data_IF_329448819660
#
_entry.id   IF_329448819660
#
_cell.length_a   1.000
_cell.length_b   1.000
_cell.length_c   1.000
_cell.angle_alpha   90.00
_cell.angle_beta   90.00
_cell.angle_gamma   90.00
#
_symmetry.space_group_name_H-M   'P 1'
#
loop_
_entity.id
_entity.type
_entity.pdbx_description
1 polymer ?
#
# COMPACT_ATOMS: atom_id res chain seq x y z
N UNK A 1 18.02 -4.57 -14.10
CA UNK A 1 16.81 -3.61 -13.88
C UNK A 1 15.71 -4.65 -13.27
N UNK A 2 15.10 -4.08 -12.26
CA UNK A 2 13.94 -4.69 -11.64
C UNK A 2 12.90 -3.91 -11.76
N UNK A 3 11.63 -4.37 -12.07
CA UNK A 3 10.24 -3.63 -11.82
C UNK A 3 9.42 -3.75 -11.15
N UNK A 4 10.05 -4.63 -9.62
CA UNK A 4 9.89 -4.93 -8.79
C UNK A 4 10.72 -4.93 -7.00
N UNK A 5 10.71 -4.19 -6.33
CA UNK A 5 11.13 -4.12 -4.72
C UNK A 5 10.82 -5.00 -4.34
N UNK A 6 11.44 -5.86 -3.61
CA UNK A 6 10.54 -7.12 -2.56
C UNK A 6 12.11 -6.63 -1.19
N UNK A 7 10.80 -6.90 -0.07
CA UNK A 7 11.28 -6.70 0.69
C UNK A 7 10.71 -8.00 2.24
N UNK A 8 12.01 -8.32 2.21
CA UNK A 8 11.52 -9.80 3.67
C UNK A 8 11.28 -9.56 4.60
N UNK A 9 10.45 -9.81 5.19
CA UNK A 9 9.48 -10.06 6.98
C UNK A 9 10.33 -11.33 7.27
N UNK A 10 10.98 -11.25 8.27
CA UNK A 10 11.46 -12.58 8.32
C UNK A 10 10.64 -12.67 10.15
N UNK A 11 9.38 -13.82 9.64
CA UNK A 11 8.27 -13.42 10.91
C UNK A 11 8.81 -14.37 11.64
N UNK A 12 10.15 -15.35 11.93
CA UNK A 12 10.39 -16.19 12.31
C UNK A 12 11.23 -15.44 13.60
N UNK A 13 12.19 -14.94 13.31
CA UNK A 13 13.19 -13.43 13.87
C UNK A 13 12.08 -12.66 14.64
N UNK A 14 10.75 -12.55 13.97
CA UNK A 14 9.88 -11.33 14.30
C UNK A 14 9.31 -11.57 15.53
N UNK A 15 8.50 -13.06 15.70
CA UNK A 15 7.99 -13.85 16.89
C UNK A 15 9.24 -13.64 17.80
N UNK A 16 10.04 -14.41 17.66
CA UNK A 16 11.21 -14.77 18.91
C UNK A 16 11.75 -13.19 19.32
N UNK A 17 11.62 -12.45 18.65
CA UNK A 17 12.18 -10.76 19.46
C UNK A 17 11.20 -10.26 19.85
N UNK A 18 9.66 -10.26 19.88
CA UNK A 18 8.54 -9.73 20.27
C UNK A 18 8.59 -11.15 21.61
N UNK A 19 8.48 -12.47 21.75
CA UNK A 19 8.47 -13.19 22.93
C UNK A 19 9.51 -12.73 23.95
N UNK A 20 10.77 -12.49 23.98
CA UNK A 20 11.83 -12.21 24.26
C UNK A 20 11.35 -10.80 25.03
N UNK A 21 11.10 -10.18 24.35
CA UNK A 21 10.26 -8.48 24.71
C UNK A 21 9.29 -9.07 26.01
N UNK A 22 8.79 -9.95 25.82
CA UNK A 22 7.40 -10.18 26.86
C UNK A 22 7.86 -10.93 27.65
N UNK A 23 8.80 -11.58 27.44
CA UNK A 23 9.15 -12.07 28.80
C UNK A 23 10.12 -11.26 29.73
N UNK A 24 10.86 -10.36 28.67
CA UNK A 24 11.77 -9.16 29.42
C UNK A 24 10.43 -8.15 30.43
N UNK A 25 9.50 -7.83 29.81
CA UNK A 25 8.31 -7.23 31.03
C UNK A 25 7.58 -8.05 31.63
N UNK A 26 7.28 -9.38 31.78
CA UNK A 26 6.73 -10.25 32.71
C UNK A 26 7.74 -10.11 34.13
N UNK A 27 9.34 -10.04 33.54
CA UNK A 27 10.51 -10.09 34.89
C UNK A 27 10.28 -8.99 35.52
N UNK A 28 9.80 -7.42 34.76
CA UNK A 28 9.76 -6.45 35.06
C UNK A 28 8.41 -6.38 36.09
N UNK A 29 7.69 -7.21 35.99
CA UNK A 29 6.44 -6.95 36.49
C UNK A 29 4.61 -6.63 35.86
N UNK A 30 5.03 -6.67 34.51
CA UNK A 30 4.30 -6.29 33.80
C UNK A 30 3.27 -8.11 33.37
N UNK A 31 1.83 -7.99 33.25
CA UNK A 31 1.17 -9.27 33.57
C UNK A 31 0.37 -9.41 32.64
N UNK A 32 0.17 -8.54 31.74
CA UNK A 32 -1.05 -7.97 29.99
C UNK A 32 0.03 -8.80 28.82
N UNK A 33 -0.16 -9.81 28.89
CA UNK A 33 0.11 -10.58 27.77
C UNK A 33 -0.63 -10.17 26.16
N UNK A 34 -0.76 -10.27 25.22
CA UNK A 34 -1.54 -10.23 24.09
C UNK A 34 -2.23 -12.15 23.86
N UNK A 35 -3.38 -11.85 23.57
CA UNK A 35 -3.95 -13.44 23.54
C UNK A 35 -3.43 -14.15 22.43
N UNK A 36 -2.80 -13.76 21.19
CA UNK A 36 -2.07 -14.42 20.08
C UNK A 36 -1.11 -13.55 19.99
N UNK A 37 0.28 -13.80 20.83
CA UNK A 37 1.41 -13.00 21.22
C UNK A 37 2.00 -13.32 19.31
N UNK A 38 2.43 -14.15 18.99
CA UNK A 38 3.04 -14.85 17.66
C UNK A 38 2.37 -13.57 16.58
N UNK A 39 0.72 -13.51 16.96
CA UNK A 39 0.00 -12.98 15.67
C UNK A 39 0.43 -11.41 15.70
N UNK A 40 0.51 -11.12 17.00
CA UNK A 40 0.84 -9.69 17.64
C UNK A 40 2.28 -9.17 17.17
N UNK A 41 3.02 -9.77 17.40
CA UNK A 41 4.61 -9.79 16.58
C UNK A 41 4.46 -9.49 15.25
N UNK A 42 3.49 -10.26 14.24
CA UNK A 42 3.62 -10.16 12.73
C UNK A 42 2.96 -9.05 12.44
N UNK A 43 2.34 -8.67 13.48
CA UNK A 43 1.34 -7.37 12.84
C UNK A 43 2.06 -5.71 13.40
N UNK A 44 3.21 -6.16 14.06
CA UNK A 44 3.81 -5.14 14.67
C UNK A 44 4.83 -5.01 13.54
N UNK A 45 5.39 -6.16 12.35
CA UNK A 45 6.15 -6.08 11.94
C UNK A 45 5.69 -5.48 10.48
N UNK A 46 4.42 -6.01 10.18
CA UNK A 46 3.64 -4.93 8.88
C UNK A 46 3.11 -3.50 9.13
N UNK A 47 2.68 -3.42 10.55
CA UNK A 47 2.25 -1.81 10.53
C UNK A 47 3.00 -0.61 10.31
N UNK A 48 4.29 -0.34 10.11
CA UNK A 48 4.68 0.55 9.28
C UNK A 48 4.46 0.34 7.86
N UNK A 49 4.77 -0.58 7.15
CA UNK A 49 4.07 -0.90 5.60
C UNK A 49 2.59 -0.52 5.41
N UNK A 50 1.79 -0.21 5.94
CA UNK A 50 0.43 0.14 6.13
C UNK A 50 0.46 1.76 5.86
N UNK A 51 1.15 2.05 6.84
CA UNK A 51 0.90 3.58 6.55
C UNK A 51 2.23 4.34 5.89
N UNK A 52 3.24 3.72 5.30
CA UNK A 52 3.79 3.96 4.14
C UNK A 52 3.58 4.52 3.34
N UNK A 53 3.42 5.80 2.73
CA UNK A 53 3.46 6.43 1.36
C UNK A 53 4.37 6.20 0.54
N UNK A 54 4.84 5.30 -0.16
CA UNK A 54 5.40 4.76 -0.50
C UNK A 54 6.32 5.49 -1.92
N UNK A 55 5.49 6.01 -2.87
CA UNK A 55 5.33 7.39 -3.75
C UNK A 55 6.19 8.63 -3.36
N UNK A 56 6.30 8.63 -2.03
CA UNK A 56 6.73 9.90 -1.35
C UNK A 56 8.50 9.72 -0.99
N UNK A 57 8.87 8.05 -0.58
CA UNK A 57 9.74 7.92 -0.23
C UNK A 57 11.08 8.41 -0.38
N UNK A 58 11.52 7.83 -2.27
CA UNK A 58 12.14 8.32 -2.80
C UNK A 58 11.89 8.44 -4.31
N UNK A 59 12.45 9.53 -4.93
CA UNK A 59 11.91 9.87 -6.49
C UNK A 59 12.94 9.26 -7.54
N UNK A 60 13.70 8.87 -6.84
CA UNK A 60 14.71 7.94 -7.93
C UNK A 60 14.14 6.41 -8.51
N UNK A 61 13.55 5.67 -7.65
CA UNK A 61 12.57 4.55 -8.01
C UNK A 61 11.50 5.31 -9.12
N UNK A 62 11.04 6.64 -9.06
CA UNK A 62 9.88 6.99 -10.03
C UNK A 62 8.61 6.38 -9.33
N UNK A 63 7.85 6.40 -10.22
CA UNK A 63 6.31 6.23 -9.89
C UNK A 63 6.06 5.07 -9.36
N UNK A 64 5.42 4.70 -8.45
CA UNK A 64 5.09 3.06 -7.91
C UNK A 64 3.29 2.52 -8.16
N UNK A 65 3.28 1.39 -9.03
CA UNK A 65 1.64 1.21 -9.13
C UNK A 65 1.13 1.04 -8.31
N UNK A 66 1.26 0.12 -7.06
CA UNK A 66 1.19 -0.09 -5.58
C UNK A 66 2.04 -1.37 -5.13
N UNK A 67 1.68 -1.18 -3.53
CA UNK A 67 2.39 -2.20 -2.48
C UNK A 67 1.94 -3.68 -2.54
N UNK A 68 2.12 -4.39 -2.27
CA UNK A 68 1.49 -6.03 -2.02
C UNK A 68 2.11 -6.22 -0.94
N UNK A 69 1.45 -6.98 0.25
CA UNK A 69 2.15 -8.03 0.85
C UNK A 69 1.70 -9.82 0.63
N UNK A 70 2.80 -10.43 0.38
CA UNK A 70 2.40 -12.09 -0.27
C UNK A 70 3.27 -12.33 0.83
N UNK A 71 2.04 -13.56 1.16
CA UNK A 71 1.92 -14.76 1.74
C UNK A 71 2.28 -16.06 1.38
N UNK A 72 2.91 -16.78 2.44
CA UNK A 72 3.93 -18.13 1.76
C UNK A 72 2.74 -19.41 0.68
N UNK A 73 1.08 -19.35 1.24
CA UNK A 73 0.11 -19.72 1.02
C UNK A 73 -0.16 -19.04 -0.61
N UNK A 74 0.84 -18.29 -1.51
CA UNK A 74 0.30 -17.01 -2.37
C UNK A 74 -0.64 -16.15 -2.66
N UNK A 75 -1.22 -15.85 -1.37
CA UNK A 75 -2.29 -15.23 -1.22
C UNK A 75 -1.42 -14.06 -0.88
N UNK A 76 -2.09 -12.40 -1.98
CA UNK A 76 -1.53 -11.34 -2.01
C UNK A 76 -2.64 -10.21 -1.88
N UNK A 77 -2.24 -8.88 -0.82
CA UNK A 77 -2.97 -8.28 -0.31
C UNK A 77 -1.88 -6.92 -0.31
N UNK A 78 -3.11 -5.82 -0.42
CA UNK A 78 -2.07 -4.32 -0.80
C UNK A 78 -2.12 -4.31 0.73
N UNK A 79 -0.51 -3.29 0.59
CA UNK A 79 -0.07 -3.09 1.95
C UNK A 79 -0.84 -1.73 2.53
N UNK A 80 -1.42 -1.28 1.93
CA UNK A 80 -2.18 0.04 2.24
C UNK A 80 -3.76 -0.77 2.95
N UNK A 81 -4.18 -1.98 2.66
CA UNK A 81 -5.57 -2.77 2.79
C UNK A 81 -5.49 -3.50 4.17
N UNK A 82 -6.59 -3.81 4.71
CA UNK A 82 -7.26 -4.88 5.89
C UNK A 82 -7.04 -5.96 5.16
N UNK A 83 -5.56 -6.28 5.23
CA UNK A 83 -4.97 -7.53 5.24
C UNK A 83 -6.30 -8.46 6.23
N UNK A 84 -6.76 -9.56 5.99
CA UNK A 84 -7.52 -10.45 6.97
C UNK A 84 -7.18 -10.89 8.31
N UNK A 85 -7.34 -10.53 9.43
CA UNK A 85 -6.48 -11.30 10.64
C UNK A 85 -6.77 -13.21 10.49
N UNK A 86 -7.51 -13.18 9.74
CA UNK A 86 -7.46 -14.92 9.32
C UNK A 86 -6.16 -15.20 8.77
N UNK A 87 -5.56 -14.57 8.10
CA UNK A 87 -4.51 -14.71 7.02
C UNK A 87 -3.10 -14.60 7.71
N UNK A 88 -3.08 -13.90 8.95
CA UNK A 88 -2.23 -13.64 9.90
C UNK A 88 -2.27 -14.71 11.10
N UNK A 89 -3.61 -15.19 11.11
CA UNK A 89 -3.94 -16.03 12.53
C UNK A 89 -3.05 -17.50 11.57
N UNK A 90 -3.84 -17.73 10.69
CA UNK A 90 -3.62 -19.01 9.62
C UNK A 90 -1.90 -19.38 9.72
N UNK A 91 -1.13 -18.45 9.64
CA UNK A 91 0.29 -18.47 9.80
C UNK A 91 0.79 -19.07 10.67
N UNK A 92 0.19 -18.46 12.19
CA UNK A 92 0.62 -19.04 13.10
C UNK A 92 -0.38 -20.31 14.27
N UNK A 93 -0.98 -20.49 12.89
CA UNK A 93 -1.98 -21.61 13.90
C UNK A 93 -1.22 -22.60 14.57
N UNK A 94 -1.42 -22.80 15.54
CA UNK A 94 -0.63 -24.00 16.73
C UNK A 94 0.45 -23.86 17.00
N UNK A 95 0.95 -22.33 16.84
CA UNK A 95 2.41 -22.20 17.36
C UNK A 95 2.18 -20.50 18.00
N UNK A 96 1.07 -20.00 18.53
CA UNK A 96 0.91 -18.69 18.81
C UNK A 96 1.33 -18.48 20.20
N UNK A 97 2.43 -19.36 20.90
CA UNK A 97 3.28 -18.81 22.29
C UNK A 97 4.72 -19.41 22.04
N UNK A 98 4.90 -19.47 20.91
CA UNK A 98 6.22 -20.19 20.37
C UNK A 98 6.99 -20.36 19.17
N UNK A 99 8.18 -19.49 19.62
CA UNK A 99 9.71 -19.87 17.90
C UNK A 99 9.52 -21.03 17.47
N UNK A 100 8.80 -21.00 16.45
CA UNK A 100 8.92 -22.08 15.19
C UNK A 100 9.85 -21.56 14.04
N UNK A 101 10.26 -22.28 13.30
CA UNK A 101 10.23 -22.05 11.94
C UNK A 101 9.15 -21.23 10.55
N UNK A 102 8.51 -20.27 11.25
CA UNK A 102 7.89 -19.46 10.08
C UNK A 102 8.26 -19.47 8.90
N UNK A 103 7.46 -19.39 7.49
CA UNK A 103 7.79 -18.93 6.50
C UNK A 103 7.89 -17.28 6.61
N UNK A 104 8.87 -16.78 5.67
CA UNK A 104 8.65 -15.57 5.16
C UNK A 104 7.56 -14.62 4.42
N UNK A 105 7.03 -13.73 5.17
CA UNK A 105 6.28 -12.66 4.36
C UNK A 105 7.54 -11.59 3.49
N UNK A 106 6.53 -11.11 1.78
CA UNK A 106 7.22 -10.51 1.57
C UNK A 106 6.41 -9.37 1.07
N UNK A 107 7.04 -7.97 1.14
CA UNK A 107 6.08 -6.92 0.83
C UNK A 107 6.86 -6.39 -1.17
N UNK A 108 6.19 -6.29 -1.65
CA UNK A 108 6.21 -6.20 -3.01
C UNK A 108 5.92 -4.73 -3.90
N UNK A 109 6.56 -4.11 -4.09
CA UNK A 109 6.60 -2.77 -4.58
C UNK A 109 7.22 -2.94 -5.57
N UNK A 110 5.77 -2.19 -6.77
CA UNK A 110 5.56 -2.76 -7.87
C UNK A 110 5.83 -1.49 -8.54
N UNK A 111 6.55 -1.36 -9.51
CA UNK A 111 7.23 0.09 -10.21
C UNK A 111 6.79 0.08 -11.46
N UNK A 112 6.16 1.46 -11.64
CA UNK A 112 5.64 1.77 -13.35
C UNK A 112 7.00 1.39 -15.03
N UNK A 113 8.17 1.40 -14.31
CA UNK A 113 9.24 1.11 -15.47
C UNK A 113 10.43 0.64 -14.19
N UNK A 114 10.78 -0.35 -15.48
CA UNK A 114 12.19 -1.39 -14.48
C UNK A 114 13.22 0.30 -14.64
N UNK A 115 14.13 -0.04 -13.12
CA UNK A 115 14.84 0.72 -12.00
C UNK A 115 16.67 0.25 -12.04
N UNK A 116 17.37 1.32 -12.14
CA UNK A 116 18.68 0.42 -11.65
C UNK A 116 18.97 -0.06 -10.46
N UNK A 117 19.63 -0.90 -10.30
CA UNK A 117 19.93 -1.44 -8.67
C UNK A 117 20.50 -0.10 -7.71
N UNK A 118 21.20 0.76 -8.55
CA UNK A 118 21.35 1.55 -6.89
C UNK A 118 20.30 2.76 -7.04
N UNK A 119 18.98 3.21 -7.78
CA UNK A 119 17.53 3.56 -7.04
C UNK A 119 17.13 2.39 -5.87
N UNK A 120 17.31 1.31 -6.32
CA UNK A 120 16.74 0.60 -4.95
C UNK A 120 17.01 0.43 -4.16
N UNK A 121 18.59 0.60 -4.36
CA UNK A 121 19.62 0.62 -3.08
C UNK A 121 19.33 1.61 -1.97
N UNK A 122 19.27 3.15 -2.74
CA UNK A 122 18.81 4.20 -2.11
C UNK A 122 17.72 4.31 -1.86
N UNK A 123 16.67 3.95 -2.00
CA UNK A 123 15.30 3.65 -1.75
C UNK A 123 15.13 2.95 -0.86
N UNK A 124 15.43 1.90 -0.65
CA UNK A 124 15.53 1.08 0.71
C UNK A 124 16.46 1.35 1.79
N UNK A 125 17.38 2.26 1.65
CA UNK A 125 17.97 2.68 2.53
C UNK A 125 17.05 3.94 3.26
N UNK A 126 16.74 4.65 2.12
CA UNK A 126 15.28 5.91 2.99
C UNK A 126 14.32 5.64 3.18
N UNK A 127 13.93 4.09 2.95
CA UNK A 127 12.71 4.05 3.16
C UNK A 127 13.05 2.95 5.03
N UNK A 128 14.41 2.67 5.24
CA UNK A 128 14.49 2.12 6.66
C UNK A 128 14.61 2.88 7.30
N UNK A 129 14.93 4.59 6.86
CA UNK A 129 14.85 5.55 7.56
C UNK A 129 13.30 6.28 8.16
N UNK A 130 12.73 6.51 7.07
CA UNK A 130 11.01 6.70 7.40
C UNK A 130 10.48 4.88 8.51
N UNK A 131 10.85 4.16 8.21
CA UNK A 131 10.27 2.97 8.76
C UNK A 131 10.81 3.04 10.58
N UNK A 132 12.27 3.20 10.32
CA UNK A 132 13.24 3.23 12.05
C UNK A 132 13.32 2.28 11.80
N UNK A 133 13.76 1.01 11.01
CA UNK A 133 14.50 0.12 11.74
C UNK A 133 15.55 -0.81 10.11
N UNK A 134 16.24 -1.67 10.54
CA UNK A 134 17.03 -2.00 9.05
C UNK A 134 15.58 -2.82 8.55
N UNK A 135 15.70 -3.06 6.99
CA UNK A 135 15.34 -3.83 5.76
C UNK A 135 16.10 -4.73 5.45
N UNK A 136 15.30 -6.35 4.90
CA UNK A 136 15.87 -6.83 4.75
C UNK A 136 15.38 -6.68 2.86
N UNK A 137 15.87 -6.12 1.89
CA UNK A 137 15.40 -5.90 0.71
C UNK A 137 16.37 -7.49 -0.35
N UNK A 138 15.53 -7.87 -1.09
CA UNK A 138 15.95 -9.12 -1.88
C UNK A 138 16.20 -8.39 -3.19
N UNK A 139 17.15 -8.54 -3.89
CA UNK A 139 17.71 -7.42 -5.16
C UNK A 139 18.88 -8.78 -6.15
N UNK A 140 18.57 -8.29 -6.86
CA UNK A 140 19.72 -9.21 -7.82
C UNK A 140 21.15 -9.00 -7.78
N UNK A 141 21.72 -10.08 -7.42
CA UNK A 141 23.01 -10.21 -7.38
C UNK A 141 23.75 -9.78 -8.78
N UNK A 142 25.03 -9.71 -8.61
CA UNK A 142 25.65 -9.60 -9.45
C UNK A 142 26.17 -11.47 -10.51
N UNK A 143 26.19 -12.54 -10.35
CA UNK A 143 25.38 -13.14 -10.60
C UNK A 143 24.32 -14.18 -11.76
N UNK A 144 22.95 -12.67 -11.17
CA UNK A 144 22.09 -13.07 -11.89
C UNK A 144 21.03 -13.28 -10.85
N UNK A 145 21.72 -14.00 -9.63
CA UNK A 145 20.39 -14.76 -8.22
C UNK A 145 20.40 -13.80 -7.64
N UNK A 146 18.92 -13.96 -7.29
CA UNK A 146 18.59 -13.07 -6.17
C UNK A 146 19.27 -13.32 -4.48
N UNK A 147 19.35 -11.95 -4.05
CA UNK A 147 20.25 -12.30 -2.85
C UNK A 147 19.23 -11.11 -1.62
N UNK A 148 19.57 -11.62 -0.62
CA UNK A 148 19.26 -11.19 0.57
C UNK A 148 19.63 -9.99 1.06
N UNK A 149 19.25 -8.95 1.29
CA UNK A 149 20.51 -7.84 1.67
C UNK A 149 19.94 -6.83 2.84
N UNK A 150 20.76 -6.41 3.59
CA UNK A 150 20.04 -5.99 4.97
C UNK A 150 20.34 -4.36 4.13
N UNK A 151 19.59 -3.10 5.07
CA UNK A 151 19.48 -2.12 4.58
C UNK A 151 19.18 -1.51 5.77
N UNK A 152 20.11 -0.24 6.55
CA UNK A 152 19.71 0.42 7.32
C UNK A 152 20.02 1.93 7.26
N UNK A 153 19.97 3.17 7.55
CA UNK A 153 19.79 4.00 7.68
C UNK A 153 21.38 4.75 7.78
N UNK A 154 22.42 4.23 8.20
CA UNK A 154 23.57 4.16 8.02
C UNK A 154 24.11 3.49 6.56
N UNK A 155 23.25 2.95 5.85
CA UNK A 155 23.57 2.52 4.26
C UNK A 155 24.49 0.94 4.71
N UNK A 156 24.63 0.44 5.86
CA UNK A 156 25.02 -1.22 5.95
C UNK A 156 24.59 -2.21 5.19
N UNK A 157 25.45 -2.89 4.28
CA UNK A 157 25.23 -3.87 3.45
C UNK A 157 25.59 -5.34 3.97
N UNK A 158 24.24 -6.27 4.92
CA UNK A 158 24.96 -7.45 4.71
C UNK A 158 24.12 -8.36 3.86
N UNK A 159 24.89 -9.41 3.29
CA UNK A 159 24.41 -10.48 2.25
C UNK A 159 24.23 -11.83 2.47
N UNK A 160 22.94 -12.21 2.42
CA UNK A 160 22.64 -14.23 2.40
C UNK A 160 21.86 -14.82 1.39
N UNK A 161 21.61 -15.69 0.82
CA UNK A 161 21.63 -15.85 0.21
C UNK A 161 19.99 -16.21 0.04
N UNK A 162 18.86 -15.92 -0.87
CA UNK A 162 17.58 -15.84 -1.08
C UNK A 162 16.60 -17.26 -1.58
N UNK A 163 15.74 -17.79 -1.67
CA UNK A 163 15.34 -18.78 -2.23
C UNK A 163 14.58 -18.22 -3.53
N UNK A 164 14.42 -19.14 -4.75
CA UNK A 164 13.43 -18.68 -6.04
C UNK A 164 12.55 -19.04 -5.86
N UNK A 165 11.44 -17.41 -4.97
CA UNK A 165 10.26 -17.79 -4.79
C UNK A 165 9.13 -16.11 -4.74
N UNK A 166 9.99 -15.88 -5.61
CA UNK A 166 9.31 -14.20 -5.78
C UNK A 166 8.09 -14.11 -6.67
N UNK A 167 7.20 -13.50 -7.29
CA UNK A 167 6.46 -13.08 -7.98
C UNK A 167 7.06 -12.20 -8.99
N UNK A 168 6.36 -12.20 -10.37
CA UNK A 168 6.80 -11.08 -11.37
C UNK A 168 5.79 -10.26 -10.57
N UNK A 169 6.60 -8.76 -11.61
CA UNK A 169 5.45 -7.54 -11.63
C UNK A 169 4.37 -8.11 -12.54
N UNK A 170 3.83 -8.78 -13.31
CA UNK A 170 2.87 -9.24 -13.84
C UNK A 170 2.08 -10.09 -13.30
N UNK A 171 2.37 -11.25 -12.52
CA UNK A 171 1.91 -11.58 -11.76
C UNK A 171 1.33 -11.03 -10.62
N UNK A 172 1.75 -10.04 -9.76
CA UNK A 172 1.14 -9.55 -8.80
C UNK A 172 0.28 -8.60 -9.64
N UNK A 173 0.45 -7.84 -10.64
CA UNK A 173 -0.57 -6.86 -11.21
C UNK A 173 -1.97 -7.49 -11.94
N UNK A 174 -1.58 -9.06 -12.29
CA UNK A 174 -2.47 -9.90 -12.69
C UNK A 174 -4.27 -10.31 -11.60
N UNK A 175 -2.83 -10.82 -10.52
CA UNK A 175 -3.38 -11.20 -9.16
C UNK A 175 -4.88 -10.22 -8.36
N UNK A 176 -4.08 -8.94 -8.55
CA UNK A 176 -5.08 -8.08 -8.08
C UNK A 176 -5.87 -7.52 -8.38
N UNK A 177 -5.79 -7.07 -9.82
CA UNK A 177 -6.64 -6.89 -11.38
C UNK A 177 -7.81 -7.12 -11.16
N UNK A 178 -7.57 -9.28 -10.71
CA UNK A 178 -8.60 -9.91 -10.55
C UNK A 178 -9.32 -9.73 -9.35
N UNK A 179 -8.83 -9.47 -7.99
CA UNK A 179 -9.39 -9.17 -6.89
C UNK A 179 -10.12 -8.06 -7.11
N UNK A 180 -9.74 -7.07 -7.83
CA UNK A 180 -10.58 -5.24 -7.38
C UNK A 180 -11.63 -5.72 -8.57
N UNK A 181 -12.38 -6.80 -9.57
CA UNK A 181 -13.07 -6.74 -10.21
C UNK A 181 -14.01 -7.71 -9.72
N UNK A 182 -15.62 -7.58 -9.93
CA UNK A 182 -16.40 -8.82 -10.13
C UNK A 182 -16.50 -8.92 -11.69
N UNK A 183 -16.92 -10.71 -11.11
CA UNK A 183 -17.60 -11.64 -12.06
C UNK A 183 -17.94 -10.49 -13.59
N UNK A 184 -19.07 -9.17 -13.06
CA UNK A 184 -19.96 -8.86 -13.44
C UNK A 184 -19.27 -7.87 -14.56
N UNK A 185 -17.75 -7.80 -14.33
CA UNK A 185 -17.45 -6.10 -14.58
C UNK A 185 -16.82 -4.84 -14.10
N UNK A 186 -17.58 -5.10 -12.96
CA UNK A 186 -17.20 -3.77 -11.99
C UNK A 186 -16.37 -3.99 -11.62
N UNK A 187 -15.63 -2.63 -11.21
CA UNK A 187 -14.32 -2.11 -10.03
C UNK A 187 -14.36 -2.01 -9.40
N UNK A 188 -13.33 -1.72 -8.21
CA UNK A 188 -13.80 -1.56 -6.85
C UNK A 188 -11.73 -0.63 -6.92
N UNK A 189 -12.23 0.91 -6.30
CA UNK A 189 -10.54 1.73 -6.48
C UNK A 189 -11.33 1.60 -4.49
N UNK A 190 -9.81 1.68 -3.55
CA UNK A 190 -10.22 2.32 -2.37
C UNK A 190 -9.64 4.17 -2.09
N UNK A 191 -9.75 5.04 -1.29
CA UNK A 191 -9.90 6.24 -1.08
C UNK A 191 -10.23 6.70 0.42
N UNK A 192 -8.49 7.29 0.74
CA UNK A 192 -8.66 8.22 2.43
C UNK A 192 -9.27 9.27 2.42
N UNK A 193 -10.42 9.10 2.66
CA UNK A 193 -10.89 11.01 3.42
C UNK A 193 -11.14 10.51 4.41
N UNK A 194 -10.55 12.26 4.87
CA UNK A 194 -10.83 12.14 6.53
C UNK A 194 -10.66 11.27 7.85
N UNK A 195 -9.32 10.88 6.91
CA UNK A 195 -8.77 9.27 7.92
C UNK A 195 -9.38 8.04 7.64
N UNK A 196 -11.16 8.07 6.73
CA UNK A 196 -11.64 7.27 6.91
C UNK A 196 -11.35 6.79 5.32
N UNK A 197 -11.14 5.55 5.26
CA UNK A 197 -10.89 4.74 4.29
C UNK A 197 -12.63 4.30 3.30
N UNK A 198 -12.56 4.83 1.82
CA UNK A 198 -14.01 4.71 1.14
C UNK A 198 -13.75 3.71 0.63
N UNK A 199 -14.73 2.94 0.33
CA UNK A 199 -14.68 1.94 -1.10
C UNK A 199 -15.93 2.57 -1.56
N UNK A 200 -15.18 2.86 -3.51
CA UNK A 200 -15.44 3.05 -4.47
C UNK A 200 -15.68 2.26 -5.96
N UNK A 201 -16.64 2.21 -5.80
CA UNK A 201 -17.56 1.28 -7.28
C UNK A 201 -17.83 1.82 -8.47
N UNK A 202 -16.94 1.50 -9.38
CA UNK A 202 -17.04 2.29 -10.73
C UNK A 202 -17.69 0.75 -11.61
N UNK A 203 -18.33 1.33 -13.24
CA UNK A 203 -18.65 0.43 -14.15
C UNK A 203 -17.98 -0.54 -14.75
N UNK A 204 -16.41 0.10 -14.79
CA UNK A 204 -15.50 -1.00 -15.83
C UNK A 204 -14.30 -0.57 -15.13
N UNK A 205 -13.14 -1.50 -15.26
CA UNK A 205 -12.19 -1.50 -14.94
C UNK A 205 -11.18 -0.27 -15.52
N UNK A 206 -11.81 0.10 -16.68
CA UNK A 206 -10.99 1.30 -17.18
C UNK A 206 -11.04 2.62 -16.67
N UNK A 207 -12.28 2.67 -16.07
CA UNK A 207 -13.38 3.48 -15.54
C UNK A 207 -12.87 3.73 -13.81
N UNK A 208 -12.01 2.92 -13.24
CA UNK A 208 -11.56 2.91 -11.77
C UNK A 208 -9.89 3.11 -12.20
N UNK A 209 -9.69 2.80 -13.39
CA UNK A 209 -8.29 2.94 -13.24
C UNK A 209 -7.96 4.52 -14.00
N UNK A 210 -8.72 4.96 -14.32
CA UNK A 210 -8.81 6.72 -15.24
C UNK A 210 -8.58 7.34 -13.46
N UNK A 211 -9.66 7.11 -12.56
CA UNK A 211 -10.11 7.84 -11.26
C UNK A 211 -8.50 7.61 -10.82
N UNK A 212 -8.18 6.20 -11.18
CA UNK A 212 -7.16 6.18 -9.81
C UNK A 212 -6.13 7.04 -10.58
N UNK A 213 -5.51 7.04 -11.33
CA UNK A 213 -4.24 7.80 -12.26
C UNK A 213 -4.94 9.28 -11.83
N UNK A 214 -6.42 9.74 -12.17
CA UNK A 214 -6.49 11.23 -11.97
C UNK A 214 -5.99 11.79 -10.99
N UNK A 215 -6.68 10.75 -9.31
CA UNK A 215 -6.55 11.11 -8.24
C UNK A 215 -4.91 11.12 -7.83
N UNK A 216 -4.07 10.25 -8.30
CA UNK A 216 -2.41 10.44 -8.40
C UNK A 216 -1.95 11.62 -8.55
N UNK A 217 -2.21 12.16 -10.16
CA UNK A 217 -1.73 13.50 -11.19
C UNK A 217 -2.27 14.75 -9.68
N UNK A 218 -4.04 14.84 -9.16
CA UNK A 218 -4.22 15.49 -8.47
C UNK A 218 -3.11 15.61 -6.96
N UNK A 219 -3.04 14.66 -6.31
CA UNK A 219 -2.21 14.63 -5.34
C UNK A 219 -0.90 14.93 -5.51
N UNK A 220 -0.15 15.06 -6.50
CA UNK A 220 1.22 15.21 -7.26
C UNK A 220 1.04 16.86 -7.04
N UNK A 221 0.01 17.31 -8.03
CA UNK A 221 -0.06 18.80 -8.56
C UNK A 221 -0.21 19.57 -6.82
N UNK A 222 -1.27 19.06 -6.19
CA UNK A 222 -1.14 19.31 -4.34
C UNK A 222 0.26 19.41 -3.58
N UNK A 223 1.23 18.55 -3.83
CA UNK A 223 1.89 18.53 -3.10
C UNK A 223 3.12 19.28 -3.90
N UNK A 224 3.60 19.57 -5.11
CA UNK A 224 3.88 20.82 -5.86
C UNK A 224 3.40 21.99 -5.48
N UNK A 225 2.38 22.54 -5.49
CA UNK A 225 1.99 23.97 -5.30
C UNK A 225 1.58 24.21 -3.66
N UNK A 226 1.79 23.32 -2.41
CA UNK A 226 2.13 23.53 -1.09
C UNK A 226 1.05 24.12 -0.64
N UNK A 227 0.44 25.39 -1.00
CA UNK A 227 -0.84 26.04 -0.46
C UNK A 227 -1.96 25.93 -0.35
N UNK A 228 -3.08 25.22 -1.67
CA UNK A 228 -4.03 25.53 -2.39
C UNK A 228 -5.22 25.01 -1.92
N UNK A 229 -4.33 23.48 -1.63
CA UNK A 229 -5.59 22.29 -1.60
C UNK A 229 -6.97 22.12 -0.56
N UNK A 230 -6.72 23.51 0.55
CA UNK A 230 -8.30 23.70 1.53
C UNK A 230 -8.80 24.69 0.21
N UNK A 231 -8.66 25.62 -0.52
CA UNK A 231 -9.39 26.25 -1.32
C UNK A 231 -9.88 25.66 -2.76
N UNK A 232 -9.06 24.42 -2.69
CA UNK A 232 -9.61 23.73 -4.13
C UNK A 232 -10.36 22.70 -3.55
N UNK A 233 -10.61 22.20 -1.87
CA UNK A 233 -11.85 21.91 -2.03
C UNK A 233 -10.84 20.38 -1.42
N UNK A 234 -9.42 20.28 -1.57
CA UNK A 234 -9.01 18.67 -1.16
C UNK A 234 -8.44 18.74 -0.19
N UNK A 235 -8.58 19.86 0.85
CA UNK A 235 -7.70 19.49 2.27
C UNK A 235 -7.95 17.85 3.00
N UNK A 236 -9.24 17.33 2.92
CA UNK A 236 -9.32 15.81 3.46
C UNK A 236 -8.98 14.92 2.67
N UNK A 237 -7.94 15.21 1.65
CA UNK A 237 -7.96 14.04 1.17
C UNK A 237 -6.05 13.57 1.23
N UNK A 238 -6.12 12.86 1.73
CA UNK A 238 -4.56 12.28 2.36
C UNK A 238 -3.42 11.63 1.34
N UNK A 239 -3.93 10.73 0.76
CA UNK A 239 -3.76 10.05 -0.45
C UNK A 239 -4.60 9.55 -1.78
N UNK A 240 -2.95 9.33 -2.50
CA UNK A 240 -4.28 9.11 -4.25
C UNK A 240 -5.24 7.46 -3.90
N UNK A 241 -5.97 7.46 -4.85
CA UNK A 241 -6.74 6.60 -4.62
C UNK A 241 -6.40 5.28 -5.61
N UNK A 242 -6.26 4.07 -4.87
CA UNK A 242 -5.92 2.67 -5.27
C UNK A 242 -6.64 1.94 -5.66
N UNK A 243 -6.19 0.85 -6.39
CA UNK A 243 -7.37 -0.31 -7.01
C UNK A 243 -7.43 -0.97 -5.44
N UNK A 244 -8.57 -2.00 -5.47
CA UNK A 244 -8.99 -2.22 -4.27
C UNK A 244 -9.59 -3.64 -4.44
N UNK A 245 -9.37 -4.56 -3.55
CA UNK A 245 -10.09 -5.51 -3.82
C UNK A 245 -11.62 -5.63 -3.24
N UNK A 246 -12.83 -6.36 -4.14
CA UNK A 246 -13.79 -6.42 -4.04
C UNK A 246 -14.50 -6.17 -2.36
N UNK A 247 -15.24 -5.73 -1.45
CA UNK A 247 -15.77 -5.21 -0.61
C UNK A 247 -15.96 -6.82 -0.08
N UNK A 248 -16.02 -6.79 0.91
CA UNK A 248 -16.59 -7.90 1.91
C UNK A 248 -18.16 -7.59 1.72
N UNK A 249 -19.13 -9.00 1.82
CA UNK A 249 -20.63 -8.05 2.41
C UNK A 249 -21.12 -7.36 3.82
N UNK A 250 -21.41 -6.19 3.55
CA UNK A 250 -22.36 -5.45 4.32
C UNK A 250 -21.14 -4.29 4.27
N UNK A 251 -20.19 -4.16 3.61
CA UNK A 251 -19.44 -2.97 3.61
C UNK A 251 -20.06 -2.00 2.50
N UNK A 252 -20.36 -0.98 2.75
CA UNK A 252 -21.14 0.01 1.61
C UNK A 252 -20.15 0.59 0.61
N UNK A 253 -20.46 0.38 -0.98
CA UNK A 253 -19.60 0.86 -1.45
C UNK A 253 -20.28 2.31 -2.41
N UNK A 254 -19.73 3.28 -2.66
CA UNK A 254 -19.87 4.72 -3.25
C UNK A 254 -19.53 4.04 -5.09
N UNK A 255 -20.68 4.47 -5.60
CA UNK A 255 -20.90 3.62 -7.43
C UNK A 255 -19.99 5.43 -7.53
N UNK A 256 -19.18 5.41 -8.66
CA UNK A 256 -18.91 6.45 -8.81
C UNK A 256 -18.44 6.79 -10.68
N UNK A 257 -18.72 7.90 -11.45
CA UNK A 257 -18.23 7.94 -12.89
C UNK A 257 -16.81 7.98 -12.57
N UNK A 258 -16.29 7.80 -13.93
CA UNK A 258 -14.84 8.33 -14.11
C UNK A 258 -14.22 9.78 -14.13
N UNK A 259 -13.64 10.29 -14.41
CA UNK A 259 -13.07 11.57 -14.63
C UNK A 259 -13.00 11.77 -15.86
N UNK A 260 -12.89 10.82 -16.88
CA UNK A 260 -12.87 10.89 -18.56
C UNK A 260 -14.52 11.24 -19.09
N UNK A 261 -15.49 10.49 -18.04
CA UNK A 261 -16.78 10.61 -18.37
C UNK A 261 -17.51 11.68 -18.06
N UNK A 262 -16.62 12.70 -17.41
CA UNK A 262 -16.93 13.96 -17.58
C UNK A 262 -16.95 14.91 -18.31
N UNK A 263 -18.03 15.66 -19.34
CA UNK A 263 -17.93 16.85 -20.42
C UNK A 263 -16.75 16.99 -21.22
N UNK A 264 -16.21 16.27 -22.06
CA UNK A 264 -14.89 16.96 -22.69
C UNK A 264 -13.59 16.40 -21.76
N UNK A 265 -13.77 15.23 -20.94
CA UNK A 265 -12.50 15.51 -20.21
C UNK A 265 -12.10 16.32 -19.20
N UNK A 266 -13.04 17.27 -18.91
CA UNK A 266 -13.50 18.33 -18.38
C UNK A 266 -12.37 18.59 -16.79
N UNK A 267 -12.80 17.42 -16.12
CA UNK A 267 -12.17 16.99 -15.09
C UNK A 267 -10.73 16.50 -15.13
N UNK A 268 -9.96 16.49 -16.35
CA UNK A 268 -8.70 16.88 -16.69
C UNK A 268 -7.92 18.14 -16.36
N UNK A 269 -8.67 18.94 -17.33
CA UNK A 269 -8.35 20.25 -17.93
C UNK A 269 -7.51 21.33 -16.87
N UNK A 270 -7.16 20.80 -15.92
CA UNK A 270 -6.17 21.89 -14.95
C UNK A 270 -5.20 21.14 -14.27
N UNK A 271 -4.45 20.10 -15.05
CA UNK A 271 -3.37 19.50 -14.64
C UNK A 271 -1.95 19.56 -15.43
N UNK A 272 -2.03 20.50 -16.38
CA UNK A 272 -1.27 21.12 -16.95
C UNK A 272 -0.54 22.13 -16.03
N UNK A 273 0.88 22.31 -15.86
CA UNK A 273 1.74 22.83 -14.96
C UNK A 273 1.81 24.27 -15.00
N UNK A 274 0.81 24.67 -16.41
CA UNK A 274 0.64 26.12 -16.49
C UNK A 274 -1.28 26.67 -16.66
N UNK A 275 -2.22 25.82 -16.38
CA UNK A 275 -2.97 25.62 -16.28
C UNK A 275 -3.54 26.82 -15.14
N UNK A 276 -4.64 27.83 -15.89
CA UNK A 276 -4.94 29.23 -15.05
C UNK A 276 -5.87 28.81 -14.31
N UNK A 277 -6.06 29.65 -12.63
CA UNK A 277 -6.60 28.87 -11.81
C UNK A 277 -8.27 28.91 -12.04
N UNK A 278 -9.16 29.73 -13.11
CA UNK A 278 -10.53 29.08 -13.68
C UNK A 278 -10.46 27.49 -14.21
N UNK A 279 -8.97 27.67 -14.70
CA UNK A 279 -9.23 25.80 -15.06
C UNK A 279 -9.51 25.41 -14.07
N UNK A 280 -9.54 25.49 -12.76
CA UNK A 280 -9.54 24.67 -11.58
C UNK A 280 -10.54 24.33 -11.60
N UNK A 281 -12.03 25.02 -12.07
CA UNK A 281 -13.52 24.94 -11.67
C UNK A 281 -13.82 23.28 -11.84
N UNK A 282 -13.81 22.48 -13.07
CA UNK A 282 -14.49 21.45 -12.90
C UNK A 282 -14.08 19.98 -12.18
N UNK A 283 -12.97 20.67 -12.01
CA UNK A 283 -11.38 19.51 -11.07
C UNK A 283 -12.70 19.14 -9.53
N UNK A 284 -12.48 20.79 -8.76
CA UNK A 284 -13.23 21.05 -7.47
C UNK A 284 -14.31 20.69 -7.90
N UNK A 285 -15.04 20.64 -8.86
CA UNK A 285 -16.93 20.59 -9.41
C UNK A 285 -16.91 18.87 -9.04
N UNK A 286 -16.04 18.02 -9.81
CA UNK A 286 -15.88 16.72 -9.85
C UNK A 286 -15.56 16.48 -7.97
N UNK A 287 -14.37 17.02 -7.45
CA UNK A 287 -14.04 16.06 -6.43
C UNK A 287 -14.96 16.79 -5.26
N UNK A 288 -15.87 17.71 -5.36
CA UNK A 288 -17.35 18.10 -4.43
C UNK A 288 -18.36 17.69 -4.46
N UNK A 289 -18.07 16.73 -5.65
CA UNK A 289 -18.97 15.40 -5.92
C UNK A 289 -19.37 14.49 -5.51
N UNK A 290 -17.62 13.87 -5.12
CA UNK A 290 -16.58 12.82 -4.77
C UNK A 290 -16.96 13.25 -3.06
N UNK A 291 -16.43 14.11 -2.62
CA UNK A 291 -17.41 14.31 -1.37
C UNK A 291 -18.52 14.05 -0.71
N UNK A 292 -20.05 14.83 -1.26
CA UNK A 292 -20.59 14.79 -1.51
C UNK A 292 -21.29 13.68 -1.42
N UNK A 293 -20.51 12.67 -2.04
CA UNK A 293 -21.58 11.27 -2.24
C UNK A 293 -20.84 10.51 -1.11
N UNK A 294 -19.81 10.62 -0.84
CA UNK A 294 -19.13 10.05 0.52
C UNK A 294 -19.55 10.41 1.70
N UNK A 295 -20.08 11.57 1.71
CA UNK A 295 -20.52 12.15 3.04
C UNK A 295 -22.05 11.89 3.33
N UNK A 296 -23.11 11.71 2.32
CA UNK A 296 -24.41 11.21 1.73
C UNK A 296 -24.07 9.44 2.56
N UNK A 297 -23.52 9.02 1.76
CA UNK A 297 -22.99 7.55 1.99
C UNK A 297 -23.01 7.22 3.59
N UNK A 298 -22.23 8.21 4.42
CA UNK A 298 -22.19 7.89 5.99
C UNK A 298 -23.18 8.64 6.67
N UNK A 299 -23.71 9.29 6.00
CA UNK A 299 -25.29 9.94 6.92
C UNK A 299 -26.03 8.80 6.28
N UNK A 300 -26.04 7.72 5.79
CA UNK A 300 -27.27 6.52 5.97
C UNK A 300 -27.00 5.07 6.12
N UNK A 301 -25.67 5.21 6.81
CA UNK A 301 -25.30 3.99 7.61
C UNK A 301 -25.19 4.19 9.16
N UNK A 302 -26.08 5.69 9.41
CA UNK A 302 -25.82 5.55 11.04
C UNK A 302 -27.36 5.28 11.74
N UNK A 303 -27.82 4.87 11.17
CA UNK A 303 -29.15 3.75 11.52
C UNK A 303 -29.35 2.56 11.63
#
# INVERSE_FOLDING_TARGET
>A
MDDVIRIRIDTTRAVAAFLDLLAEQAAEGETRRPANPAATAIWRELAPFRLVEYAYVDEGVGAILGAYVGFPDGSLYAAGDEIPDSAVCDLVQGNEERVVDLPPLYIYVVLAQPVGREAIDAFLTELSSHVGHALVGVVPGADGRLKARVFDAEGTKGVAREADRHLSKQVLVERFAQRSQCSDGRAFAALSYAFARQSLEFATVAERDDFVAWSRVLCDWIFAHGDDAAQLGFAEAHRPAEPAPIPDDGRATIRLASPSAYADGSAWACLAPDAPPEALGPVRDYWNYVRRTIDAVRAGSAD
#
